data_IF_304979853958
#
_entry.id   IF_304979853958
#
_cell.length_a   1.000
_cell.length_b   1.000
_cell.length_c   1.000
_cell.angle_alpha   90.00
_cell.angle_beta   90.00
_cell.angle_gamma   90.00
#
_symmetry.space_group_name_H-M   'P 1'
#
loop_
_entity.id
_entity.type
_entity.pdbx_description
1 polymer ?
#
# COMPACT_ATOMS: atom_id res chain seq x y z
N UNK A 1 -23.92 -30.57 -25.33
CA UNK A 1 -23.56 -29.51 -24.24
C UNK A 1 -24.01 -30.22 -22.65
N UNK A 2 -22.85 -30.47 -22.19
CA UNK A 2 -22.99 -31.26 -20.80
C UNK A 2 -23.73 -30.34 -19.49
N UNK A 3 -24.79 -30.77 -19.24
CA UNK A 3 -25.65 -30.10 -18.25
C UNK A 3 -24.24 -29.95 -16.87
N UNK A 4 -23.81 -28.52 -16.89
CA UNK A 4 -22.79 -27.90 -15.71
C UNK A 4 -24.09 -28.71 -14.68
N UNK A 5 -23.66 -28.73 -13.40
CA UNK A 5 -24.09 -28.58 -12.15
C UNK A 5 -24.08 -26.91 -11.70
N UNK A 6 -25.38 -27.21 -11.96
CA UNK A 6 -25.82 -25.26 -11.17
C UNK A 6 -25.77 -24.99 -9.48
N UNK A 7 -24.99 -24.66 -8.73
CA UNK A 7 -24.77 -24.22 -7.69
C UNK A 7 -25.34 -23.41 -6.74
N UNK A 8 -25.61 -22.53 -7.35
CA UNK A 8 -26.76 -21.17 -6.92
C UNK A 8 -25.83 -20.17 -7.12
N UNK A 9 -26.90 -18.78 -6.64
CA UNK A 9 -25.99 -17.42 -6.66
C UNK A 9 -25.21 -17.07 -5.69
N UNK A 10 -23.93 -16.50 -5.50
CA UNK A 10 -23.14 -16.00 -4.86
C UNK A 10 -22.73 -14.79 -4.94
N UNK A 11 -21.63 -14.62 -3.86
CA UNK A 11 -21.83 -12.99 -3.86
C UNK A 11 -20.46 -13.11 -3.35
N UNK A 12 -19.23 -12.26 -4.29
CA UNK A 12 -18.19 -11.87 -3.64
C UNK A 12 -18.08 -10.22 -3.85
N UNK A 13 -16.30 -10.28 -2.90
CA UNK A 13 -16.43 -8.56 -2.61
C UNK A 13 -14.87 -8.86 -3.64
N UNK A 14 -14.59 -7.59 -4.40
CA UNK A 14 -13.83 -7.38 -5.59
C UNK A 14 -12.96 -6.23 -5.00
N UNK A 15 -11.87 -6.58 -5.09
CA UNK A 15 -10.97 -5.05 -4.85
C UNK A 15 -10.16 -4.76 -5.52
N UNK A 16 -9.19 -4.31 -6.10
CA UNK A 16 -8.45 -3.33 -6.94
C UNK A 16 -7.58 -2.87 -6.52
N UNK A 17 -6.43 -2.79 -6.19
CA UNK A 17 -5.09 -1.88 -5.72
C UNK A 17 -3.85 -2.17 -6.68
N UNK A 18 -3.01 -1.03 -5.97
CA UNK A 18 -1.93 -1.38 -6.79
C UNK A 18 -1.21 -2.29 -6.01
N UNK A 19 0.12 -2.89 -6.81
CA UNK A 19 0.87 -3.94 -5.59
C UNK A 19 1.81 -3.16 -4.99
N UNK A 20 1.39 -2.74 -3.47
CA UNK A 20 2.32 -1.96 -2.35
C UNK A 20 3.76 -2.37 -2.18
N UNK A 21 4.76 -1.46 -1.78
CA UNK A 21 6.05 -1.91 -1.66
C UNK A 21 6.58 -0.96 -0.42
N UNK A 22 7.59 -1.66 0.13
CA UNK A 22 8.29 -0.66 1.18
C UNK A 22 9.82 -0.58 0.64
N UNK A 23 10.50 0.93 0.32
CA UNK A 23 11.45 1.43 0.02
C UNK A 23 12.37 1.25 1.43
N UNK A 24 13.72 0.53 1.04
CA UNK A 24 14.85 0.88 1.84
C UNK A 24 16.04 1.52 1.22
N UNK A 25 15.90 2.36 2.65
CA UNK A 25 17.49 3.46 2.03
C UNK A 25 18.65 3.15 2.98
N UNK A 26 19.38 3.23 2.62
CA UNK A 26 20.83 3.56 3.82
C UNK A 26 20.13 4.67 4.76
N UNK A 27 21.00 4.33 5.94
CA UNK A 27 20.99 5.12 7.20
C UNK A 27 21.48 6.71 6.56
N UNK A 28 20.92 7.87 7.03
CA UNK A 28 20.87 9.41 6.73
C UNK A 28 21.43 9.21 5.29
N UNK A 29 20.77 8.52 4.68
CA UNK A 29 20.47 8.77 3.01
C UNK A 29 19.26 9.26 2.10
N UNK A 30 20.07 10.85 2.23
CA UNK A 30 19.03 11.67 1.47
C UNK A 30 18.75 11.64 -0.08
N UNK A 31 19.81 11.58 -0.87
CA UNK A 31 19.77 10.79 -1.80
C UNK A 31 18.94 9.33 -2.31
N UNK A 32 19.12 8.19 -1.31
CA UNK A 32 18.27 7.43 -1.63
C UNK A 32 16.53 7.75 -0.74
N UNK A 33 15.81 8.23 -0.16
CA UNK A 33 14.53 8.96 0.22
C UNK A 33 14.19 9.95 -0.81
N UNK A 34 14.88 10.27 -1.67
CA UNK A 34 14.78 11.15 -3.05
C UNK A 34 14.31 10.20 -3.90
N UNK A 35 15.28 8.96 -4.16
CA UNK A 35 15.05 7.80 -5.12
C UNK A 35 13.84 6.98 -4.81
N UNK A 36 13.38 7.19 -3.56
CA UNK A 36 12.51 6.01 -3.19
C UNK A 36 11.11 6.77 -3.35
N UNK A 37 10.90 8.49 -3.01
CA UNK A 37 9.81 9.28 -3.28
C UNK A 37 9.79 9.33 -4.65
N UNK A 38 10.59 9.65 -5.63
CA UNK A 38 10.31 9.71 -6.95
C UNK A 38 9.92 8.21 -7.15
N UNK A 39 10.67 7.15 -7.11
CA UNK A 39 9.52 5.79 -7.20
C UNK A 39 8.41 5.73 -6.69
N UNK A 40 8.07 6.39 -5.50
CA UNK A 40 6.50 6.07 -5.32
C UNK A 40 5.50 7.33 -5.91
N UNK A 41 6.36 8.25 -5.92
CA UNK A 41 5.07 9.25 -7.18
C UNK A 41 5.01 8.57 -8.26
N UNK A 42 5.59 8.11 -8.59
CA UNK A 42 5.37 7.51 -10.26
C UNK A 42 4.31 6.63 -10.29
N UNK A 43 4.31 5.90 -9.29
CA UNK A 43 3.13 4.51 -8.65
C UNK A 43 1.87 4.71 -8.32
N UNK A 44 1.00 4.03 -8.55
CA UNK A 44 -0.56 4.46 -8.23
C UNK A 44 -0.51 3.90 -7.06
N UNK A 45 -1.09 4.87 -6.08
CA UNK A 45 -1.38 4.49 -4.54
C UNK A 45 0.19 4.86 -3.80
N UNK A 46 1.49 5.45 -4.52
CA UNK A 46 2.76 5.20 -3.95
C UNK A 46 2.94 6.30 -2.70
N UNK A 47 2.05 6.79 -2.57
CA UNK A 47 1.75 8.03 -1.19
C UNK A 47 1.80 6.80 0.22
N UNK A 48 1.32 5.61 -0.35
CA UNK A 48 1.21 4.50 1.04
C UNK A 48 2.14 3.36 1.22
N UNK A 49 3.27 4.06 0.43
CA UNK A 49 4.09 3.00 0.40
C UNK A 49 5.28 3.18 1.47
N UNK A 50 5.56 2.74 2.28
CA UNK A 50 6.51 3.66 3.49
C UNK A 50 8.26 3.58 2.99
N UNK A 51 8.88 4.48 3.49
CA UNK A 51 10.75 4.46 3.25
C UNK A 51 10.94 4.21 4.77
N UNK A 52 12.02 3.35 5.09
CA UNK A 52 12.73 3.02 5.89
C UNK A 52 14.39 3.08 5.89
N UNK A 53 14.85 3.69 6.56
CA UNK A 53 16.30 3.46 6.94
C UNK A 53 16.78 1.89 7.51
N UNK A 54 17.70 1.44 7.03
CA UNK A 54 18.32 0.27 6.90
C UNK A 54 19.18 0.25 8.32
N UNK A 55 18.53 1.35 9.61
CA UNK A 55 19.51 1.34 10.39
C UNK A 55 19.20 -0.15 11.99
N UNK A 56 20.02 -0.13 12.49
CA UNK A 56 19.96 -1.13 13.45
C UNK A 56 18.54 -0.84 14.29
N UNK A 57 17.94 0.63 14.67
CA UNK A 57 16.35 0.24 14.69
C UNK A 57 15.46 -0.35 14.08
N UNK A 58 15.80 -0.60 12.80
CA UNK A 58 14.97 -1.64 11.54
C UNK A 58 14.23 -2.56 12.47
N UNK A 59 15.38 -3.25 13.25
CA UNK A 59 14.70 -4.33 13.77
C UNK A 59 14.03 -4.15 15.02
N UNK A 60 13.32 -2.91 15.34
CA UNK A 60 12.62 -2.88 16.30
C UNK A 60 11.44 -3.34 16.06
N UNK A 61 10.35 -3.53 17.03
CA UNK A 61 8.89 -4.63 16.97
C UNK A 61 8.02 -3.21 16.22
N UNK A 62 8.10 -1.60 16.62
CA UNK A 62 7.48 -0.51 15.97
C UNK A 62 8.07 -0.40 14.49
N UNK A 63 8.72 -0.68 13.56
CA UNK A 63 8.77 -1.00 12.26
C UNK A 63 8.22 -2.45 11.69
N UNK A 64 8.47 -3.26 12.23
CA UNK A 64 7.40 -4.29 11.84
C UNK A 64 6.12 -4.45 12.01
N UNK A 65 5.68 -3.45 13.32
CA UNK A 65 4.42 -3.45 13.24
C UNK A 65 3.84 -2.37 11.67
N UNK A 66 5.09 -1.13 11.80
CA UNK A 66 4.50 -0.69 10.48
C UNK A 66 4.31 -1.46 8.99
N UNK A 67 5.86 -2.56 8.92
CA UNK A 67 5.68 -2.95 8.01
C UNK A 67 4.12 -3.42 7.62
N UNK A 68 3.76 -4.47 8.84
CA UNK A 68 2.83 -5.70 9.01
C UNK A 68 1.27 -4.29 8.48
N UNK A 69 0.99 -3.67 9.15
CA UNK A 69 -0.11 -2.47 9.29
C UNK A 69 -0.36 -2.11 7.85
N UNK A 70 1.18 -1.56 7.50
CA UNK A 70 1.21 -1.11 5.87
C UNK A 70 0.56 -2.46 4.48
N UNK A 71 1.38 -3.81 4.81
CA UNK A 71 -0.10 -4.90 4.33
C UNK A 71 0.98 -4.34 2.22
N UNK A 72 2.25 -4.34 2.52
CA UNK A 72 3.28 -4.88 1.70
C UNK A 72 3.07 -5.61 0.89
N UNK A 73 3.41 -5.65 -0.21
CA UNK A 73 4.22 -7.05 -0.89
C UNK A 73 5.65 -7.29 -1.38
N UNK A 74 6.43 -6.38 -1.23
CA UNK A 74 7.99 -6.52 -1.68
C UNK A 74 8.82 -5.86 -0.25
N UNK A 75 9.90 -5.90 -0.17
CA UNK A 75 10.90 -5.15 0.03
C UNK A 75 11.93 -4.30 -1.39
N UNK A 76 11.61 -2.76 -1.58
CA UNK A 76 12.55 -2.30 -2.49
C UNK A 76 13.86 -2.19 -1.60
N UNK A 77 15.09 -2.09 -2.30
CA UNK A 77 16.48 -1.94 -2.44
C UNK A 77 16.51 -1.20 -2.92
N UNK A 78 16.76 0.37 -2.41
CA UNK A 78 17.13 1.74 -3.15
C UNK A 78 18.41 1.70 -3.24
N UNK A 79 19.14 1.97 -2.29
CA UNK A 79 20.25 1.97 -1.93
C UNK A 79 21.13 1.54 -0.53
N UNK A 80 20.29 0.63 0.58
CA UNK A 80 20.69 -0.22 1.37
C UNK A 80 21.94 -0.65 1.12
N UNK A 81 22.53 -1.07 2.26
CA UNK A 81 23.28 -1.97 2.03
C UNK A 81 22.71 -3.78 1.87
N UNK A 82 23.13 -4.55 0.60
CA UNK A 82 22.85 -5.28 0.19
C UNK A 82 22.71 -6.50 1.38
N UNK A 83 23.67 -6.81 1.85
CA UNK A 83 23.46 -8.21 3.27
C UNK A 83 22.16 -7.25 4.31
N UNK A 84 22.42 -6.42 4.96
CA UNK A 84 21.56 -5.59 5.80
C UNK A 84 20.01 -5.74 5.25
N UNK A 85 20.12 -5.04 4.05
CA UNK A 85 18.41 -5.71 3.16
C UNK A 85 17.95 -6.58 2.96
N UNK A 86 18.60 -7.74 2.75
CA UNK A 86 18.87 -9.10 2.94
C UNK A 86 18.25 -9.91 4.53
N UNK A 87 18.61 -9.51 4.96
CA UNK A 87 18.37 -9.77 6.55
C UNK A 87 16.93 -9.57 7.19
N UNK A 88 16.67 -7.76 6.80
CA UNK A 88 15.78 -7.12 6.91
C UNK A 88 14.64 -7.87 6.01
N UNK A 89 14.37 -8.33 4.66
CA UNK A 89 13.58 -8.92 4.10
C UNK A 89 13.83 -10.45 4.45
N UNK A 90 14.18 -11.16 5.09
CA UNK A 90 14.15 -12.54 6.05
C UNK A 90 13.10 -12.17 6.81
N UNK A 91 13.80 -11.20 7.93
CA UNK A 91 13.12 -11.35 9.15
C UNK A 91 11.45 -10.43 8.89
N UNK A 92 11.31 -10.21 7.95
CA UNK A 92 9.17 -9.28 7.75
C UNK A 92 9.06 -10.55 6.72
N UNK A 93 9.40 -11.75 6.61
CA UNK A 93 9.23 -12.54 5.63
C UNK A 93 8.41 -11.99 4.18
N UNK A 94 9.37 -10.97 3.61
CA UNK A 94 9.32 -10.27 2.40
C UNK A 94 9.92 -10.52 1.27
N UNK A 95 10.02 -10.49 0.13
CA UNK A 95 10.96 -10.67 -1.48
C UNK A 95 11.40 -9.49 -0.97
N UNK A 96 12.54 -9.55 -1.51
CA UNK A 96 13.81 -8.13 -1.76
C UNK A 96 13.71 -8.17 -3.13
N UNK A 97 13.62 -6.64 -4.13
CA UNK A 97 13.66 -6.73 -5.44
C UNK A 97 14.78 -5.49 -5.31
N UNK A 98 15.81 -5.17 -6.25
CA UNK A 98 16.16 -3.84 -6.75
C UNK A 98 15.49 -2.78 -7.35
N UNK A 99 15.59 -1.75 -7.14
CA UNK A 99 14.77 -0.57 -7.40
C UNK A 99 14.46 -0.46 -8.72
N UNK A 100 15.45 -0.72 -9.60
CA UNK A 100 15.57 -0.54 -11.23
C UNK A 100 14.85 -1.96 -12.07
N UNK A 101 14.61 -2.84 -10.99
CA UNK A 101 13.99 -4.55 -11.12
C UNK A 101 12.79 -4.19 -11.20
N UNK A 102 12.23 -3.35 -9.83
CA UNK A 102 10.58 -2.99 -9.83
C UNK A 102 9.83 -3.46 -11.26
N UNK A 103 9.80 -3.17 -12.41
CA UNK A 103 9.20 -2.68 -13.90
C UNK A 103 9.38 -3.95 -14.37
N UNK A 104 9.85 -5.58 -13.90
CA UNK A 104 10.34 -6.22 -14.89
C UNK A 104 10.13 -7.42 -14.17
N UNK A 105 9.86 -7.73 -12.89
CA UNK A 105 10.01 -8.76 -12.13
C UNK A 105 8.60 -9.11 -11.29
N UNK A 106 8.51 -10.23 -10.50
CA UNK A 106 7.59 -10.58 -9.65
C UNK A 106 5.96 -10.03 -9.68
N UNK A 107 5.56 -9.95 -8.51
CA UNK A 107 3.90 -9.21 -8.62
C UNK A 107 4.38 -7.86 -7.97
N UNK A 108 5.13 -7.16 -7.64
CA UNK A 108 5.31 -5.67 -8.01
C UNK A 108 5.41 -4.84 -8.62
N UNK A 109 5.39 -5.69 -9.76
CA UNK A 109 5.18 -4.46 -11.52
C UNK A 109 3.84 -4.88 -11.86
N UNK A 110 3.10 -5.40 -11.26
CA UNK A 110 1.71 -4.54 -10.78
C UNK A 110 0.98 -3.25 -10.48
N UNK A 111 1.73 -2.50 -10.62
CA UNK A 111 1.29 -0.86 -10.53
C UNK A 111 0.78 -0.39 -11.64
N UNK A 112 0.47 0.79 -11.84
CA UNK A 112 0.33 1.56 -12.72
C UNK A 112 1.10 2.90 -12.53
N UNK A 113 0.74 3.77 -13.48
CA UNK A 113 1.34 5.26 -13.59
C UNK A 113 0.03 5.97 -13.07
N UNK A 114 0.19 6.87 -12.01
CA UNK A 114 -0.90 7.93 -11.74
C UNK A 114 -2.04 8.09 -12.61
N UNK A 115 -1.52 8.23 -13.72
CA UNK A 115 -2.33 9.14 -14.86
C UNK A 115 -3.08 7.95 -15.21
N UNK A 116 -2.99 7.17 -15.34
CA UNK A 116 -4.01 5.82 -14.80
C UNK A 116 -5.48 5.71 -14.85
N UNK A 117 -5.41 6.55 -13.72
CA UNK A 117 -6.75 6.44 -12.55
C UNK A 117 -6.74 8.42 -12.56
N UNK A 118 -5.96 8.95 -12.65
CA UNK A 118 -6.00 10.63 -12.63
C UNK A 118 -5.43 11.55 -13.80
N UNK A 119 -6.66 12.10 -13.96
CA UNK A 119 -6.23 13.36 -15.20
C UNK A 119 -5.49 14.56 -14.74
N UNK A 120 -5.79 14.87 -13.66
CA UNK A 120 -5.43 16.07 -13.06
C UNK A 120 -3.44 16.01 -13.31
N UNK A 121 -3.17 15.12 -13.59
CA UNK A 121 -1.52 15.11 -13.97
C UNK A 121 -0.84 15.07 -15.35
N UNK A 122 -1.88 15.26 -15.95
CA UNK A 122 -1.25 15.44 -17.57
C UNK A 122 -2.04 15.95 -18.36
N UNK A 123 -1.82 17.42 -19.22
CA UNK A 123 -2.88 18.13 -19.96
C UNK A 123 -2.85 19.81 -19.39
N UNK A 124 -3.99 20.27 -19.83
CA UNK A 124 -4.21 21.60 -18.98
C UNK A 124 -5.04 21.62 -18.01
N UNK A 125 -5.26 20.74 -17.05
CA UNK A 125 -5.26 20.02 -15.54
C UNK A 125 -4.64 20.09 -14.82
N UNK A 126 -3.43 19.91 -15.43
CA UNK A 126 -1.96 19.68 -14.74
C UNK A 126 -1.30 21.02 -14.23
N UNK A 127 -2.09 21.77 -14.08
CA UNK A 127 -1.29 23.29 -14.16
C UNK A 127 -1.88 23.71 -12.54
N UNK A 128 -2.96 22.72 -12.15
CA UNK A 128 -3.23 22.70 -11.01
C UNK A 128 -2.99 21.77 -9.89
N UNK A 129 -1.76 21.12 -9.88
CA UNK A 129 -0.97 19.86 -9.48
C UNK A 129 0.42 20.30 -9.36
N UNK A 130 0.46 20.53 -7.87
CA UNK A 130 2.13 20.90 -7.40
C UNK A 130 3.05 19.73 -7.48
N UNK A 131 4.20 19.70 -7.58
CA UNK A 131 5.18 18.86 -7.86
C UNK A 131 6.56 19.32 -6.67
N UNK A 132 7.52 18.54 -6.62
CA UNK A 132 8.50 19.19 -5.78
C UNK A 132 9.58 19.56 -7.55
N UNK A 133 10.50 20.40 -6.76
CA UNK A 133 11.97 20.42 -7.64
C UNK A 133 12.46 19.40 -7.06
N UNK A 134 13.35 17.94 -7.90
CA UNK A 134 13.89 17.69 -7.58
C UNK A 134 15.25 17.02 -6.87
N UNK A 135 15.73 18.40 -6.74
CA UNK A 135 17.16 19.29 -6.64
C UNK A 135 16.89 20.28 -4.73
N UNK A 136 15.51 20.32 -4.93
CA UNK A 136 14.86 21.36 -3.91
C UNK A 136 14.75 20.56 -2.62
N UNK A 137 14.67 21.27 -1.42
CA UNK A 137 14.19 21.02 -0.21
C UNK A 137 13.43 19.56 0.44
N UNK A 138 13.96 19.36 1.10
CA UNK A 138 13.11 17.69 1.37
C UNK A 138 12.13 17.50 2.14
N UNK A 139 11.70 18.62 2.34
CA UNK A 139 9.88 18.75 2.87
C UNK A 139 9.44 18.90 1.69
N UNK A 140 9.66 19.63 0.54
CA UNK A 140 9.18 19.94 -0.43
C UNK A 140 9.04 18.74 -1.57
N UNK A 141 9.94 17.64 -1.46
CA UNK A 141 10.23 16.19 -1.63
C UNK A 141 9.05 15.29 -1.21
N UNK A 142 8.84 15.31 0.18
CA UNK A 142 8.06 14.17 0.82
C UNK A 142 6.57 14.96 0.87
N UNK A 143 6.36 16.17 0.65
CA UNK A 143 4.98 16.63 0.31
C UNK A 143 4.20 16.09 -0.96
N UNK A 144 5.11 16.91 -2.22
CA UNK A 144 4.32 17.04 -3.44
C UNK A 144 4.70 16.34 -4.15
N UNK A 145 5.96 15.26 -3.90
CA UNK A 145 6.28 14.33 -5.10
C UNK A 145 7.61 14.36 -5.74
N UNK A 146 8.32 14.07 -6.49
CA UNK A 146 9.04 14.26 -7.43
C UNK A 146 8.55 13.08 -8.61
N UNK A 147 7.71 13.77 -9.17
CA UNK A 147 6.85 13.34 -10.47
C UNK A 147 7.90 13.92 -11.95
N UNK A 148 8.20 12.55 -12.57
CA UNK A 148 8.90 12.46 -14.18
C UNK A 148 7.68 12.16 -14.91
N UNK A 149 6.78 13.49 -16.23
CA UNK A 149 5.95 12.83 -16.76
C UNK A 149 7.05 12.44 -18.31
N UNK A 150 6.22 11.28 -18.59
CA UNK A 150 6.80 10.47 -19.91
C UNK A 150 7.04 11.60 -20.98
N UNK A 151 5.91 12.24 -21.19
CA UNK A 151 6.24 13.09 -22.33
C UNK A 151 5.89 14.76 -21.49
N UNK A 152 7.47 15.47 -21.50
CA UNK A 152 7.76 16.60 -21.30
C UNK A 152 6.51 17.60 -21.84
N UNK A 153 7.01 17.76 -23.10
CA UNK A 153 5.81 18.69 -24.01
C UNK A 153 4.11 18.53 -23.57
N UNK A 154 3.85 17.81 -23.01
CA UNK A 154 2.36 17.37 -22.10
C UNK A 154 2.31 17.94 -21.04
N UNK A 155 3.32 17.54 -19.94
CA UNK A 155 3.22 18.39 -18.37
C UNK A 155 3.74 19.78 -18.37
N UNK A 156 2.78 20.61 -17.45
CA UNK A 156 3.00 22.06 -17.39
C UNK A 156 2.67 21.65 -15.97
N UNK A 157 2.99 20.48 -14.90
CA UNK A 157 2.75 20.75 -13.30
C UNK A 157 3.61 21.69 -12.29
N UNK A 158 3.36 23.11 -12.11
CA UNK A 158 3.84 24.08 -11.61
C UNK A 158 4.74 23.62 -10.28
N UNK A 159 6.11 23.68 -9.67
CA UNK A 159 6.66 23.36 -8.84
C UNK A 159 6.45 24.28 -7.86
N UNK A 160 6.29 23.41 -6.28
CA UNK A 160 5.57 24.09 -5.13
C UNK A 160 6.69 25.32 -4.90
N UNK A 161 6.00 26.65 -4.77
CA UNK A 161 7.38 27.16 -4.43
C UNK A 161 7.40 27.28 -2.72
N UNK A 162 8.57 27.62 -2.87
CA UNK A 162 9.66 27.43 -1.02
C UNK A 162 8.88 28.17 -0.29
N UNK A 163 8.58 29.57 -1.09
CA UNK A 163 7.70 30.78 0.21
C UNK A 163 6.26 30.43 0.21
N UNK A 164 5.65 29.33 -0.17
CA UNK A 164 4.07 29.33 -0.39
C UNK A 164 3.32 29.29 0.89
N UNK A 165 2.69 30.72 0.85
CA UNK A 165 1.23 30.97 1.85
C UNK A 165 -0.01 29.89 1.17
N UNK A 166 0.05 29.21 0.32
CA UNK A 166 -0.18 28.24 -0.61
C UNK A 166 -0.23 26.71 0.06
N UNK A 167 1.01 26.40 0.72
CA UNK A 167 1.71 24.92 0.93
C UNK A 167 0.55 24.48 1.70
N UNK A 168 -0.60 24.96 2.92
CA UNK A 168 -1.20 23.96 3.54
C UNK A 168 -2.61 23.90 2.78
N UNK A 169 -2.81 24.91 2.08
CA UNK A 169 -4.05 24.53 0.68
C UNK A 169 -3.90 23.52 -0.36
N UNK A 170 -2.67 23.80 -0.64
CA UNK A 170 -2.03 22.59 -1.73
C UNK A 170 -2.30 21.58 -1.15
N UNK A 171 -1.79 21.17 0.47
CA UNK A 171 -1.88 20.02 1.06
C UNK A 171 -3.47 19.55 1.30
N UNK A 172 -4.20 20.42 1.99
CA UNK A 172 -5.63 20.27 2.09
C UNK A 172 -6.41 19.79 1.25
N UNK A 173 -6.30 20.51 -0.23
CA UNK A 173 -7.08 20.43 -1.46
C UNK A 173 -6.66 18.76 -2.15
N UNK A 174 -5.64 18.67 -1.69
CA UNK A 174 -4.68 17.42 -2.32
C UNK A 174 -4.45 17.76 -3.88
N UNK A 175 -4.02 19.09 -3.51
CA UNK A 175 -3.43 19.36 -5.43
C UNK A 175 -2.05 19.17 -5.26
N UNK A 176 -1.27 18.19 -4.80
CA UNK A 176 -0.04 17.86 -5.38
C UNK A 176 0.06 16.37 -5.76
N UNK A 177 1.37 16.24 -6.56
CA UNK A 177 1.23 15.57 -7.42
C UNK A 177 0.97 13.98 -6.68
N UNK A 178 1.95 13.67 -5.91
CA UNK A 178 1.93 12.70 -5.06
C UNK A 178 0.46 12.10 -4.41
N UNK A 179 -0.51 13.03 -3.95
CA UNK A 179 -1.42 13.23 -3.91
C UNK A 179 -2.78 12.59 -4.58
N UNK A 180 -2.68 13.55 -5.70
CA UNK A 180 -3.30 13.05 -7.05
C UNK A 180 -3.06 11.59 -7.53
N UNK A 181 -2.09 11.16 -7.01
CA UNK A 181 -1.28 9.54 -7.46
C UNK A 181 -2.41 8.42 -6.53
N UNK A 182 -3.00 8.94 -5.93
CA UNK A 182 -4.22 8.33 -5.02
C UNK A 182 -5.25 7.96 -5.58
N UNK A 183 -5.81 8.99 -6.85
CA UNK A 183 -7.28 8.87 -7.05
C UNK A 183 -7.55 7.12 -7.62
N UNK A 184 -8.84 7.30 -7.11
CA UNK A 184 -9.84 5.85 -6.71
C UNK A 184 -8.99 4.63 -6.06
N UNK A 185 -7.84 4.89 -5.52
CA UNK A 185 -7.44 4.22 -4.35
C UNK A 185 -7.96 4.25 -2.69
N UNK A 186 -8.16 3.61 -2.35
CA UNK A 186 -9.03 3.74 -1.31
C UNK A 186 -8.40 2.22 -0.27
N UNK A 187 -9.08 2.63 1.03
CA UNK A 187 -8.91 1.67 2.19
C UNK A 187 -10.36 0.99 2.41
N UNK A 188 -10.24 -0.74 2.65
CA UNK A 188 -11.82 -0.78 2.65
C UNK A 188 -12.28 -1.80 3.96
N UNK A 189 -11.11 -2.03 4.33
CA UNK A 189 -11.53 -2.51 5.88
C UNK A 189 -10.29 -2.02 7.06
N UNK A 190 -10.90 -1.96 8.07
CA UNK A 190 -10.44 -1.50 9.32
C UNK A 190 -10.80 -2.07 10.81
N UNK A 191 -9.52 -2.41 10.91
CA UNK A 191 -9.57 -3.26 12.65
C UNK A 191 -10.19 -2.17 13.72
N UNK A 192 -10.00 -0.88 13.62
CA UNK A 192 -11.00 -0.26 14.17
C UNK A 192 -11.75 1.05 13.64
N UNK A 193 -13.35 0.81 14.46
CA UNK A 193 -14.16 1.80 13.76
C UNK A 193 -14.05 2.92 13.62
N UNK A 194 -13.43 3.50 15.44
CA UNK A 194 -13.44 5.07 16.29
C UNK A 194 -12.51 6.01 16.18
N UNK A 195 -11.34 5.43 15.89
CA UNK A 195 -9.99 6.03 16.02
C UNK A 195 -9.76 7.02 15.17
N UNK A 196 -10.25 7.58 14.25
CA UNK A 196 -9.45 8.55 12.97
C UNK A 196 -10.10 9.65 13.41
N UNK A 197 -11.38 9.42 13.72
CA UNK A 197 -12.58 11.08 13.68
C UNK A 197 -11.87 11.93 14.71
N UNK A 198 -10.95 11.26 15.62
CA UNK A 198 -10.53 11.47 16.64
C UNK A 198 -9.20 11.79 17.18
N UNK A 199 -8.33 12.46 15.98
CA UNK A 199 -6.91 12.49 16.18
C UNK A 199 -7.25 14.16 15.73
N UNK A 200 -5.82 14.92 16.40
CA UNK A 200 -6.04 16.27 16.21
C UNK A 200 -4.94 16.48 14.59
N UNK A 201 -5.00 18.11 14.67
CA UNK A 201 -4.60 18.30 13.34
C UNK A 201 -2.59 17.79 13.84
N UNK A 202 -2.14 17.24 13.13
CA UNK A 202 -1.04 17.18 13.10
C UNK A 202 0.00 17.70 12.19
N UNK A 203 0.84 19.16 12.58
CA UNK A 203 1.89 19.74 11.99
C UNK A 203 3.30 19.35 12.37
N UNK A 204 3.85 18.89 11.16
CA UNK A 204 5.17 18.62 11.16
C UNK A 204 5.79 19.40 10.51
N UNK A 205 7.33 20.27 11.32
CA UNK A 205 7.85 21.29 11.33
C UNK A 205 9.04 21.22 10.64
N UNK A 206 9.90 20.92 9.82
CA UNK A 206 11.27 20.35 9.33
C UNK A 206 12.01 21.53 8.74
N UNK A 207 13.44 21.57 9.03
CA UNK A 207 14.40 22.35 8.60
C UNK A 207 14.32 21.54 7.07
N UNK A 208 14.99 22.65 6.78
CA UNK A 208 15.29 22.59 4.52
C UNK A 208 15.41 20.99 4.10
N UNK A 209 16.39 20.22 5.00
CA UNK A 209 17.11 19.42 5.30
C UNK A 209 17.22 17.98 6.02
N UNK A 210 16.25 18.04 7.01
CA UNK A 210 15.45 17.04 8.13
C UNK A 210 15.04 15.90 7.27
N UNK A 211 16.02 15.18 7.01
CA UNK A 211 15.94 13.65 7.06
C UNK A 211 14.75 12.65 8.10
N UNK A 212 14.95 13.21 9.18
CA UNK A 212 13.86 11.91 10.74
C UNK A 212 12.65 12.76 10.16
N UNK A 213 12.40 14.04 10.33
CA UNK A 213 11.03 14.79 9.95
C UNK A 213 10.52 14.16 8.69
N UNK A 214 11.15 14.54 7.47
CA UNK A 214 10.14 13.96 6.36
C UNK A 214 10.30 12.46 6.18
N UNK A 215 10.84 11.50 6.88
CA UNK A 215 10.83 10.31 6.99
C UNK A 215 9.41 9.86 8.19
N UNK A 216 9.66 10.68 9.17
CA UNK A 216 8.12 10.37 10.02
C UNK A 216 7.08 10.73 9.34
N UNK A 217 7.06 12.22 9.15
CA UNK A 217 5.79 12.77 7.99
C UNK A 217 5.70 11.47 7.16
N UNK A 218 6.40 11.12 6.09
CA UNK A 218 5.85 10.01 4.97
C UNK A 218 5.38 9.24 5.59
N UNK A 219 6.13 8.15 6.71
CA UNK A 219 5.73 7.12 6.87
C UNK A 219 4.24 7.12 7.81
N UNK A 220 4.31 8.33 8.81
CA UNK A 220 2.55 8.39 9.10
C UNK A 220 1.78 8.71 8.51
N UNK A 221 2.03 9.93 7.02
CA UNK A 221 1.11 9.72 6.11
C UNK A 221 0.89 8.50 5.33
N UNK A 222 2.00 7.50 5.40
CA UNK A 222 1.62 6.41 4.33
C UNK A 222 0.46 5.56 5.01
N UNK A 223 0.15 5.77 6.53
CA UNK A 223 -0.43 4.96 6.73
C UNK A 223 -1.61 5.77 7.70
N UNK A 224 -1.84 7.01 7.53
CA UNK A 224 -3.05 7.60 7.66
C UNK A 224 -4.32 7.16 7.17
N UNK A 225 -5.71 7.60 7.25
CA UNK A 225 -6.39 7.25 6.81
C UNK A 225 -6.43 8.48 5.13
N UNK A 226 -6.86 7.47 4.15
CA UNK A 226 -7.12 8.00 2.92
C UNK A 226 -8.92 8.69 2.84
N UNK A 227 -9.72 7.84 3.85
CA UNK A 227 -10.79 7.68 2.82
C UNK A 227 -12.06 8.67 3.13
N UNK A 228 -11.58 9.50 4.35
CA UNK A 228 -12.87 10.70 5.12
C UNK A 228 -12.56 11.81 5.41
N UNK A 229 -10.97 11.99 5.75
CA UNK A 229 -10.94 13.70 6.82
C UNK A 229 -9.88 14.44 5.91
N UNK A 230 -10.49 15.37 5.77
CA UNK A 230 -9.65 17.23 5.39
C UNK A 230 -8.79 17.27 6.68
N UNK A 231 -7.07 16.15 6.67
CA UNK A 231 -6.30 16.77 6.92
C UNK A 231 -5.96 16.55 9.04
N UNK A 232 -5.78 15.46 9.06
CA UNK A 232 -4.75 15.39 10.58
C UNK A 232 -3.37 15.45 9.87
N UNK A 233 -2.52 15.55 8.81
CA UNK A 233 -1.27 15.23 9.04
C UNK A 233 -0.63 16.43 8.01
N UNK A 234 0.34 17.40 7.92
CA UNK A 234 0.82 18.36 7.31
C UNK A 234 2.17 18.24 7.47
N UNK A 235 2.98 19.04 6.25
CA UNK A 235 4.59 19.15 6.65
C UNK A 235 4.77 20.50 6.08
N UNK A 236 5.47 21.62 7.32
CA UNK A 236 5.62 22.90 7.03
C UNK A 236 7.49 23.61 6.92
N UNK A 237 8.23 23.71 5.63
CA UNK A 237 9.53 24.51 6.68
C UNK A 237 8.98 24.98 8.25
N UNK A 238 10.45 25.01 8.52
CA UNK A 238 10.60 26.12 9.94
C UNK A 238 9.66 27.43 9.89
N UNK A 239 9.96 28.16 9.08
CA UNK A 239 9.42 29.69 8.96
C UNK A 239 7.87 29.98 8.26
N UNK A 240 7.85 28.58 7.72
CA UNK A 240 5.99 28.62 6.99
C UNK A 240 5.03 28.95 7.85
N UNK A 241 5.06 27.98 9.29
CA UNK A 241 3.74 28.22 10.16
C UNK A 241 3.09 29.48 10.27
N UNK A 242 4.28 30.49 10.74
CA UNK A 242 4.03 31.53 10.99
C UNK A 242 3.54 32.30 9.81
N UNK A 243 3.43 31.70 8.31
CA UNK A 243 2.95 32.62 6.61
C UNK A 243 2.08 32.18 6.54
N UNK A 244 1.15 31.01 7.18
CA UNK A 244 -0.23 30.41 7.07
C UNK A 244 -1.33 31.30 6.87
N UNK A 245 -1.73 32.31 6.28
CA UNK A 245 -2.51 33.02 6.66
C UNK A 245 -4.31 32.79 6.85
N UNK A 246 -4.25 31.39 6.43
CA UNK A 246 -5.77 30.75 6.88
C UNK A 246 -5.59 29.67 7.67
N UNK A 247 -4.52 29.34 8.55
CA UNK A 247 -4.50 28.19 9.63
C UNK A 247 -5.79 27.97 10.40
N UNK A 248 -6.04 28.98 11.49
CA UNK A 248 -7.25 28.94 12.06
C UNK A 248 -9.16 28.32 11.69
N UNK A 249 -8.72 29.28 10.00
CA UNK A 249 -9.98 28.88 9.63
C UNK A 249 -10.21 27.55 9.08
N UNK A 250 -8.85 27.11 8.60
CA UNK A 250 -8.62 25.78 7.56
C UNK A 250 -8.75 24.41 8.89
N UNK A 251 -8.49 25.04 9.74
CA UNK A 251 -8.87 24.18 11.27
C UNK A 251 -9.88 23.98 11.86
N UNK A 252 -10.86 24.83 11.37
CA UNK A 252 -12.15 25.28 11.73
C UNK A 252 -12.81 24.71 11.04
N UNK A 253 -12.47 24.87 9.60
CA UNK A 253 -13.60 24.06 8.34
C UNK A 253 -13.02 22.56 8.75
N UNK A 254 -11.96 22.29 9.20
CA UNK A 254 -12.08 20.26 9.54
C UNK A 254 -12.75 19.84 10.43
N UNK A 255 -12.87 20.76 11.90
CA UNK A 255 -13.36 20.50 12.79
C UNK A 255 -15.25 20.22 12.38
N UNK A 256 -15.58 21.80 11.52
CA UNK A 256 -17.08 21.59 11.45
C UNK A 256 -17.51 20.14 10.48
N UNK A 257 -16.76 20.16 9.87
CA UNK A 257 -16.70 18.50 8.76
C UNK A 257 -17.05 17.31 9.50
N UNK A 258 -16.37 17.08 10.62
CA UNK A 258 -15.82 15.86 11.35
C UNK A 258 -17.26 16.05 12.33
N UNK A 259 -17.55 17.50 12.55
CA UNK A 259 -18.69 17.18 14.14
C UNK A 259 -18.03 17.33 15.33
N UNK A 260 -16.54 17.11 15.14
CA UNK A 260 -16.18 17.07 16.84
C UNK A 260 -14.94 17.62 16.88
N UNK A 261 -14.58 18.59 17.92
CA UNK A 261 -13.41 18.77 18.33
C UNK A 261 -12.60 18.14 19.10
N UNK A 262 -11.36 17.37 19.14
CA UNK A 262 -10.15 17.40 19.88
C UNK A 262 -9.31 18.27 20.08
N UNK A 263 -9.00 17.76 21.23
CA UNK A 263 -8.03 18.78 22.43
C UNK A 263 -6.94 17.58 22.64
N UNK A 264 -5.55 18.47 22.32
CA UNK A 264 -5.32 19.48 21.21
C UNK A 264 -5.82 19.53 20.23
N UNK A 265 -6.23 21.29 19.86
CA UNK A 265 -6.60 20.87 18.23
C UNK A 265 -5.99 20.49 17.38
N UNK A 266 -4.23 21.47 17.84
CA UNK A 266 -3.22 20.66 16.84
C UNK A 266 -2.27 19.98 17.73
N UNK A 267 -1.29 19.58 16.80
CA UNK A 267 -0.16 18.84 17.50
C UNK A 267 1.06 19.39 16.77
N UNK A 268 1.97 19.88 17.57
CA UNK A 268 3.36 20.25 16.34
C UNK A 268 4.06 19.21 16.46
N UNK A 269 5.03 18.40 15.61
CA UNK A 269 6.41 17.55 15.37
C UNK A 269 7.28 18.04 14.90
N UNK A 270 8.54 17.72 15.43
CA UNK A 270 9.72 18.01 14.69
C UNK A 270 11.01 17.39 15.60
N UNK A 271 11.91 16.98 15.12
CA UNK A 271 12.91 16.05 15.60
C UNK A 271 14.11 17.18 14.99
N UNK A 272 13.79 17.96 14.26
CA UNK A 272 15.04 18.78 13.94
C UNK A 272 14.87 20.37 14.99
N UNK A 273 14.06 20.99 14.92
CA UNK A 273 13.98 22.12 15.30
C UNK A 273 13.78 22.28 17.11
N UNK A 274 14.05 22.95 17.80
CA UNK A 274 14.10 22.91 19.41
C UNK A 274 12.52 23.49 19.45
N UNK A 275 12.07 22.79 20.97
CA UNK A 275 10.50 22.95 21.63
C UNK A 275 10.42 24.15 21.96
N UNK A 276 11.32 25.51 22.17
CA UNK A 276 10.96 26.77 22.26
C UNK A 276 10.71 27.33 20.81
N UNK A 277 11.30 27.02 19.99
CA UNK A 277 11.24 27.65 18.03
C UNK A 277 9.70 27.10 18.23
N UNK A 278 9.27 25.51 18.61
CA UNK A 278 7.67 25.17 18.00
C UNK A 278 6.82 25.98 18.74
N UNK A 279 7.00 26.23 20.07
CA UNK A 279 6.24 26.27 21.33
C UNK A 279 6.32 28.47 20.85
N UNK A 280 6.94 29.01 19.62
CA UNK A 280 7.35 30.14 19.46
C UNK A 280 6.56 30.37 18.08
N UNK A 281 6.45 29.34 17.19
CA UNK A 281 5.93 29.06 15.77
C UNK A 281 4.30 29.30 16.27
N UNK A 282 3.61 28.03 16.86
CA UNK A 282 2.67 27.92 17.51
C UNK A 282 2.14 29.31 18.57
N UNK A 283 2.76 30.36 18.86
CA UNK A 283 2.03 31.14 19.52
C UNK A 283 1.68 32.22 18.62
N UNK A 284 3.02 32.43 17.38
CA UNK A 284 2.74 33.39 16.46
C UNK A 284 1.34 32.92 15.65
N UNK A 285 1.25 31.52 15.37
CA UNK A 285 -0.21 30.92 14.55
C UNK A 285 -1.67 31.41 15.53
N UNK A 286 -1.04 31.98 16.20
CA UNK A 286 -2.33 32.09 17.13
C UNK A 286 -3.07 31.09 18.30
N UNK A 287 -2.20 30.02 18.30
CA UNK A 287 -2.74 28.61 19.28
C UNK A 287 -1.91 28.73 20.63
N UNK A 288 -3.42 28.73 21.94
CA UNK A 288 -2.87 28.37 23.19
C UNK A 288 -2.17 27.01 23.75
N UNK A 289 -1.11 27.02 24.42
CA UNK A 289 -0.92 25.95 24.69
C UNK A 289 -1.46 25.27 25.43
N UNK A 290 -1.63 23.97 25.05
CA UNK A 290 -2.28 22.97 26.18
C UNK A 290 -1.35 22.15 27.16
N UNK A 291 -1.60 21.80 28.01
CA UNK A 291 -1.04 21.11 28.70
C UNK A 291 -1.26 19.47 29.10
N UNK A 292 -2.65 19.45 29.13
CA UNK A 292 -3.32 18.03 28.67
C UNK A 292 -2.28 16.98 27.55
N UNK A 293 -1.91 16.13 28.19
CA UNK A 293 -1.21 14.67 28.03
C UNK A 293 -1.80 13.74 27.20
N UNK A 294 -3.35 13.94 27.05
CA UNK A 294 -4.26 13.22 26.49
C UNK A 294 -5.51 13.89 25.62
N UNK A 295 -5.47 13.02 24.55
CA UNK A 295 -6.19 13.25 23.74
C UNK A 295 -8.02 13.18 24.59
N UNK A 296 -8.57 14.46 24.20
CA UNK A 296 -9.80 14.59 24.78
C UNK A 296 -10.81 15.12 23.20
N UNK A 297 -11.71 14.57 23.73
CA UNK A 297 -13.21 14.13 22.65
C UNK A 297 -14.21 15.33 23.03
N UNK A 298 -14.81 16.69 22.10
CA UNK A 298 -16.06 17.31 22.31
C UNK A 298 -16.56 17.24 21.21
N UNK A 299 -17.85 17.26 21.63
CA UNK A 299 -18.67 17.52 20.32
C UNK A 299 -18.39 19.25 19.90
N UNK A 300 -18.48 20.10 18.93
CA UNK A 300 -18.24 20.76 18.52
C UNK A 300 -18.99 22.39 19.14
N UNK A 301 -18.51 23.28 20.08
CA UNK A 301 -19.51 24.15 20.85
C UNK A 301 -19.68 25.04 19.67
N UNK A 302 -21.04 25.91 19.93
CA UNK A 302 -21.58 26.95 19.26
C UNK A 302 -20.52 27.82 19.20
N UNK A 303 -19.94 28.33 20.45
CA UNK A 303 -19.01 29.73 20.32
C UNK A 303 -17.83 29.07 20.00
N UNK A 304 -16.55 29.92 19.67
CA UNK A 304 -15.85 29.49 19.18
C UNK A 304 -14.38 29.96 20.23
N UNK A 305 -14.25 28.64 20.96
CA UNK A 305 -13.53 28.95 21.54
C UNK A 305 -11.71 28.82 20.92
N UNK A 306 -10.79 29.24 21.56
CA UNK A 306 -9.30 29.25 20.90
C UNK A 306 -8.62 28.04 20.79
N UNK A 307 -8.21 28.01 19.55
CA UNK A 307 -7.02 27.06 19.31
C UNK A 307 -6.47 26.61 20.14
N UNK A 308 -6.32 24.71 20.14
CA UNK A 308 -4.97 24.79 21.37
C UNK A 308 -4.00 24.40 20.41
N UNK A 309 -2.72 23.74 21.41
CA UNK A 309 -1.71 23.29 20.78
C UNK A 309 -1.41 22.41 21.82
N UNK A 310 -0.55 21.17 21.05
CA UNK A 310 0.64 20.79 22.53
C UNK A 310 1.68 20.20 20.99
N UNK A 311 2.66 19.93 21.83
CA UNK A 311 4.02 19.57 20.77
C UNK A 311 4.32 18.24 21.32
N UNK A 312 4.59 17.63 20.32
CA UNK A 312 5.58 16.21 20.36
C UNK A 312 4.80 15.08 21.27
N UNK A 313 3.51 15.05 20.87
CA UNK A 313 2.32 14.89 21.27
C UNK A 313 2.83 13.28 20.45
N UNK A 314 2.59 12.01 21.31
CA UNK A 314 2.49 10.56 20.66
C UNK A 314 1.14 10.16 19.86
N UNK A 315 1.12 10.59 18.66
CA UNK A 315 -0.22 10.40 17.74
C UNK A 315 -0.05 9.28 17.13
N UNK A 316 0.96 7.82 17.02
CA UNK A 316 0.92 7.14 16.55
C UNK A 316 -0.06 5.84 16.49
N UNK A 317 -1.04 6.04 18.05
CA UNK A 317 -2.00 4.94 18.25
C UNK A 317 -3.05 5.31 17.08
N UNK A 318 -2.94 6.38 16.76
CA UNK A 318 -3.79 6.80 15.44
C UNK A 318 -3.87 6.76 14.24
N UNK A 319 -2.56 6.24 14.01
CA UNK A 319 -2.31 5.07 12.05
C UNK A 319 -1.78 3.85 11.77
N UNK A 320 -1.53 3.34 13.22
CA UNK A 320 -0.63 2.05 13.83
C UNK A 320 -2.26 1.16 14.28
N UNK A 321 -2.52 0.85 12.59
CA UNK A 321 -3.98 -0.19 13.33
C UNK A 321 -4.00 -1.61 11.72
N UNK A 322 -4.68 -2.61 12.00
CA UNK A 322 -4.80 -3.10 10.79
C UNK A 322 -5.74 -2.75 9.63
N UNK A 323 -5.36 -2.82 8.61
CA UNK A 323 -6.25 -2.53 6.89
C UNK A 323 -5.88 -3.08 6.06
N UNK A 324 -6.72 -2.99 5.11
CA UNK A 324 -6.97 -3.58 3.70
C UNK A 324 -7.13 -2.48 2.65
N UNK A 325 -6.42 -2.80 2.06
CA UNK A 325 -6.57 -1.50 0.45
C UNK A 325 -7.08 -2.12 -0.55
N UNK A 326 -7.51 -0.90 -1.33
CA UNK A 326 -7.91 -1.26 -2.63
C UNK A 326 -9.51 -1.23 -2.41
N UNK A 327 -10.18 0.43 -3.53
CA UNK A 327 -11.93 0.09 -3.25
C UNK A 327 -12.37 -1.30 -3.82
N UNK A 328 -13.91 -1.41 -3.16
CA UNK A 328 -13.95 -2.53 -3.02
C UNK A 328 -15.71 -2.14 -3.46
N UNK A 329 -16.09 -3.30 -4.18
CA UNK A 329 -17.59 -3.28 -5.17
C UNK A 329 -17.94 -4.95 -5.06
N UNK A 330 -19.16 -5.30 -4.38
CA UNK A 330 -20.01 -6.65 -4.68
C UNK A 330 -20.22 -6.81 -5.87
N UNK A 331 -19.99 -8.50 -5.84
CA UNK A 331 -20.41 -8.37 -7.44
C UNK A 331 -20.82 -9.88 -6.65
N UNK A 332 -22.16 -9.90 -8.38
CA UNK A 332 -22.79 -11.29 -7.86
C UNK A 332 -22.64 -12.36 -8.58
N UNK A 333 -22.30 -13.47 -9.02
CA UNK A 333 -22.54 -14.30 -9.89
C UNK A 333 -22.86 -15.53 -9.96
N UNK A 334 -22.76 -16.37 -10.76
CA UNK A 334 -23.54 -17.78 -10.80
C UNK A 334 -23.04 -18.56 -10.88
N UNK A 335 -22.62 -19.75 -9.20
CA UNK A 335 -21.59 -20.71 -9.88
C UNK A 335 -21.98 -22.24 -10.19
N UNK A 336 -21.20 -23.38 -10.74
CA UNK A 336 -21.58 -23.79 -11.55
C UNK A 336 -20.61 -25.03 -10.76
N UNK A 337 -20.51 -26.31 -11.05
CA UNK A 337 -19.61 -27.05 -10.41
C UNK A 337 -18.30 -27.36 -11.27
N UNK A 338 -18.15 -26.63 -12.16
CA UNK A 338 -17.05 -26.32 -12.80
C UNK A 338 -16.31 -24.97 -13.47
N UNK A 339 -16.20 -24.83 -14.65
CA UNK A 339 -15.78 -23.47 -14.51
C UNK A 339 -16.65 -22.36 -14.28
N UNK A 340 -16.83 -21.15 -13.78
CA UNK A 340 -17.95 -20.29 -13.80
C UNK A 340 -17.37 -19.24 -14.11
N UNK A 341 -18.32 -18.39 -14.98
CA UNK A 341 -17.77 -17.13 -15.41
C UNK A 341 -18.13 -15.40 -14.78
N UNK A 342 -17.40 -15.01 -13.77
CA UNK A 342 -17.69 -14.03 -13.54
C UNK A 342 -17.71 -12.99 -14.34
N UNK A 343 -18.62 -11.81 -14.11
CA UNK A 343 -18.67 -10.46 -14.32
C UNK A 343 -17.64 -9.36 -13.68
N UNK A 344 -16.67 -9.07 -13.71
CA UNK A 344 -16.52 -8.22 -12.60
C UNK A 344 -16.64 -6.74 -12.51
N UNK A 345 -16.76 -6.01 -11.99
CA UNK A 345 -17.62 -4.97 -11.61
C UNK A 345 -16.28 -4.52 -11.32
N UNK A 346 -15.72 -3.49 -11.38
CA UNK A 346 -14.34 -2.79 -10.91
C UNK A 346 -15.06 -1.56 -10.10
N UNK A 347 -14.43 -1.32 -8.95
CA UNK A 347 -14.82 -0.55 -8.19
C UNK A 347 -14.12 1.22 -8.23
N UNK A 348 -13.15 0.87 -9.31
CA UNK A 348 -12.71 2.76 -10.15
C UNK A 348 -12.58 2.43 -11.36
N UNK A 349 -13.11 3.78 -11.93
CA UNK A 349 -12.67 3.77 -13.65
C UNK A 349 -11.41 4.06 -13.81
N UNK A 350 -10.97 3.54 -14.92
CA UNK A 350 -9.46 3.22 -15.13
C UNK A 350 -9.86 4.54 -17.01
N UNK A 351 -8.87 5.32 -16.97
CA UNK A 351 -8.52 5.87 -18.16
C UNK A 351 -8.04 5.34 -19.14
N UNK A 352 -6.29 4.95 -18.98
CA UNK A 352 -5.77 3.99 -19.49
C UNK A 352 -5.32 2.69 -19.34
N UNK A 353 -4.99 2.20 -19.85
CA UNK A 353 -4.05 0.98 -20.13
C UNK A 353 -3.60 1.05 -18.11
N UNK A 354 -3.70 -0.23 -17.32
CA UNK A 354 -3.36 -0.20 -15.76
C UNK A 354 -2.75 -1.23 -15.40
N UNK A 355 -1.71 -1.91 -14.52
CA UNK A 355 -1.70 -2.86 -13.96
C UNK A 355 -2.19 -2.84 -12.68
N UNK A 356 -2.49 -4.48 -12.15
CA UNK A 356 -2.64 -3.96 -10.47
C UNK A 356 -3.20 -5.69 -9.65
N UNK A 357 -3.19 -5.29 -8.33
CA UNK A 357 -3.64 -6.60 -8.36
C UNK A 357 -5.62 -6.63 -7.57
N UNK A 358 -5.81 -7.61 -8.21
CA UNK A 358 -7.11 -7.79 -7.98
C UNK A 358 -7.55 -9.17 -6.78
N UNK A 359 -7.96 -8.39 -5.89
CA UNK A 359 -8.52 -9.62 -4.27
C UNK A 359 -10.16 -9.55 -4.63
N UNK A 360 -9.83 -10.72 -4.43
CA UNK A 360 -11.87 -11.87 -4.38
C UNK A 360 -11.78 -12.54 -3.01
N UNK A 361 -12.91 -11.88 -2.76
CA UNK A 361 -13.29 -12.33 -0.91
C UNK A 361 -14.39 -12.66 -1.06
N UNK A 362 -15.10 -13.82 -0.07
CA UNK A 362 -16.45 -13.85 -0.05
C UNK A 362 -16.49 -15.56 0.44
N UNK A 363 -17.80 -15.80 0.44
CA UNK A 363 -18.73 -17.11 0.87
C UNK A 363 -17.88 -18.25 -0.05
N UNK A 364 -17.58 -18.32 -1.10
CA UNK A 364 -17.08 -19.45 -1.90
C UNK A 364 -15.58 -19.74 -1.64
N UNK A 365 -14.71 -18.92 -1.03
CA UNK A 365 -13.51 -19.20 -0.71
C UNK A 365 -12.90 -19.42 0.76
N UNK A 366 -14.61 -18.97 1.62
CA UNK A 366 -14.11 -19.39 3.12
C UNK A 366 -14.04 -20.93 3.70
N UNK A 367 -14.79 -21.64 3.08
CA UNK A 367 -13.77 -23.19 3.08
C UNK A 367 -12.59 -23.63 2.97
N UNK A 368 -11.89 -23.24 1.75
CA UNK A 368 -10.92 -23.65 1.07
C UNK A 368 -9.35 -23.06 1.90
N UNK A 369 -8.63 -24.46 2.07
CA UNK A 369 -7.20 -24.02 2.03
C UNK A 369 -6.32 -22.83 1.51
N UNK A 370 -5.99 -22.16 2.39
CA UNK A 370 -5.10 -20.66 2.06
C UNK A 370 -3.76 -21.12 1.44
N UNK A 371 -3.34 -21.85 0.87
CA UNK A 371 -2.17 -22.40 0.20
C UNK A 371 -2.15 -22.28 -1.10
N UNK A 372 -0.49 -22.11 -1.79
CA UNK A 372 -0.64 -21.90 -3.31
C UNK A 372 -0.97 -22.55 -4.47
N UNK A 373 -1.17 -23.85 -4.13
CA UNK A 373 -1.60 -24.82 -5.34
C UNK A 373 -3.45 -24.70 -5.27
N UNK A 374 -3.92 -24.36 -4.11
CA UNK A 374 -5.34 -24.09 -3.90
C UNK A 374 -6.08 -22.78 -5.22
N UNK A 375 -5.40 -21.81 -4.56
CA UNK A 375 -5.03 -20.71 -5.88
C UNK A 375 -5.04 -20.79 -6.96
N UNK A 376 -4.04 -21.85 -7.40
CA UNK A 376 -3.57 -22.17 -8.89
C UNK A 376 -4.63 -23.19 -9.55
N UNK A 377 -5.53 -23.95 -8.41
CA UNK A 377 -6.48 -24.82 -8.71
C UNK A 377 -7.59 -23.95 -9.46
N UNK A 378 -7.79 -22.62 -8.64
CA UNK A 378 -8.96 -21.89 -8.64
C UNK A 378 -8.87 -21.25 -10.01
N UNK A 379 -7.97 -20.68 -10.56
CA UNK A 379 -7.94 -19.46 -11.36
C UNK A 379 -6.55 -20.91 -12.93
N UNK A 380 -6.74 -22.07 -12.87
CA UNK A 380 -5.92 -22.81 -13.65
C UNK A 380 -6.61 -22.69 -15.10
N UNK A 381 -8.03 -22.88 -15.31
CA UNK A 381 -8.83 -23.17 -16.53
C UNK A 381 -8.68 -21.16 -17.21
N UNK A 382 -8.31 -20.24 -16.40
CA UNK A 382 -8.71 -19.14 -16.65
C UNK A 382 -7.32 -18.32 -17.42
N UNK A 383 -6.40 -19.15 -17.46
CA UNK A 383 -4.64 -18.92 -17.74
C UNK A 383 -4.41 -18.35 -18.54
N UNK A 384 -5.20 -18.47 -19.65
CA UNK A 384 -5.37 -17.12 -21.02
C UNK A 384 -5.64 -16.11 -20.60
N UNK A 385 -5.66 -15.58 -19.78
CA UNK A 385 -6.07 -14.04 -18.68
C UNK A 385 -4.83 -14.04 -18.16
N UNK A 386 -4.54 -14.79 -17.22
CA UNK A 386 -3.93 -14.25 -15.59
C UNK A 386 -2.20 -15.04 -16.49
N UNK A 387 -1.51 -13.70 -16.26
CA UNK A 387 0.16 -13.37 -16.44
C UNK A 387 0.96 -14.16 -15.71
N UNK A 388 0.39 -13.83 -14.10
CA UNK A 388 1.43 -15.05 -13.10
C UNK A 388 -0.21 -15.75 -12.11
N UNK A 389 0.27 -16.60 -11.20
CA UNK A 389 0.04 -17.50 -10.80
C UNK A 389 -0.44 -16.55 -9.67
N UNK A 390 -2.36 -16.84 -9.38
CA UNK A 390 -2.92 -16.38 -8.17
C UNK A 390 -2.42 -16.75 -7.31
N UNK A 391 -2.14 -16.17 -6.11
CA UNK A 391 -1.99 -16.43 -4.47
C UNK A 391 -3.22 -15.99 -3.76
N UNK A 392 -2.78 -16.70 -2.39
CA UNK A 392 -3.63 -16.16 -1.14
C UNK A 392 -2.97 -15.13 -0.40
N UNK A 393 -4.00 -14.18 -0.40
CA UNK A 393 -2.92 -12.60 0.59
C UNK A 393 -4.51 -12.89 1.53
N UNK A 394 -3.52 -13.11 3.12
CA UNK A 394 -4.94 -13.77 3.67
C UNK A 394 -5.62 -14.42 3.63
N UNK A 395 -7.24 -14.03 3.55
CA UNK A 395 -8.56 -14.78 3.58
C UNK A 395 -8.98 -14.58 1.72
N UNK A 396 -8.60 -13.89 1.17
CA UNK A 396 -8.44 -13.20 -0.35
C UNK A 396 -7.53 -13.62 -1.09
N UNK A 397 -8.43 -14.45 -2.37
CA UNK A 397 -7.43 -14.48 -3.23
C UNK A 397 -6.55 -13.25 -4.35
N UNK A 398 -5.45 -13.36 -4.68
CA UNK A 398 -4.77 -12.21 -4.96
C UNK A 398 -4.75 -12.86 -6.49
N UNK A 399 -4.90 -11.92 -7.07
CA UNK A 399 -4.49 -12.21 -8.73
C UNK A 399 -3.88 -10.94 -9.37
N UNK A 400 -2.49 -11.08 -10.03
CA UNK A 400 -1.56 -9.86 -10.70
C UNK A 400 -2.51 -10.20 -12.19
N UNK A 401 -3.53 -8.74 -12.60
CA UNK A 401 -3.93 -8.35 -13.98
C UNK A 401 -3.75 -7.11 -14.53
N UNK A 402 -3.55 -6.96 -15.86
CA UNK A 402 -3.53 -5.85 -16.76
C UNK A 402 -4.59 -5.25 -17.46
N UNK A 403 -5.22 -4.01 -17.45
CA UNK A 403 -6.03 -3.86 -18.04
C UNK A 403 -6.76 -2.59 -18.93
N UNK A 404 -7.06 -2.54 -20.20
CA UNK A 404 -8.07 -3.15 -20.32
C UNK A 404 -7.74 -4.11 -20.61
N UNK A 405 -8.11 -5.49 -20.00
CA UNK A 405 -7.93 -6.97 -20.41
C UNK A 405 -8.63 -7.11 -21.94
N UNK A 406 -8.36 -7.94 -23.18
CA UNK A 406 -9.00 -7.74 -24.38
C UNK A 406 -10.26 -8.15 -24.26
N UNK A 407 -10.86 -9.59 -23.20
CA UNK A 407 -12.16 -10.11 -22.99
C UNK A 407 -12.89 -9.02 -21.33
N UNK A 408 -12.83 -8.42 -21.38
CA UNK A 408 -12.95 -7.78 -20.24
C UNK A 408 -14.27 -7.29 -19.86
N UNK A 409 -15.40 -7.80 -19.03
CA UNK A 409 -15.15 -7.98 -18.01
C UNK A 409 -14.91 -9.60 -17.27
N UNK A 410 -14.90 -10.37 -18.02
CA UNK A 410 -15.17 -12.04 -17.96
C UNK A 410 -14.08 -13.03 -17.40
N UNK A 411 -14.02 -13.06 -16.00
CA UNK A 411 -13.05 -13.62 -15.41
C UNK A 411 -13.82 -15.25 -15.33
N UNK A 412 -12.96 -16.25 -15.52
CA UNK A 412 -12.88 -17.89 -15.22
C UNK A 412 -13.03 -18.08 -14.26
N UNK A 413 -13.59 -18.56 -13.23
CA UNK A 413 -13.25 -19.14 -11.62
C UNK A 413 -13.54 -20.84 -11.63
N UNK A 414 -12.89 -21.47 -11.20
CA UNK A 414 -13.17 -23.01 -10.91
C UNK A 414 -13.05 -23.15 -9.07
N UNK A 415 -14.06 -23.25 -8.70
CA UNK A 415 -14.21 -23.06 -6.95
C UNK A 415 -14.24 -24.61 -6.95
N UNK A 416 -13.16 -25.49 -6.18
CA UNK A 416 -12.67 -26.61 -6.60
C UNK A 416 -13.34 -27.33 -5.12
N UNK A 417 -13.84 -28.35 -5.28
CA UNK A 417 -14.37 -29.10 -4.02
C UNK A 417 -13.52 -29.51 -3.32
N UNK A 418 -13.73 -29.38 -1.58
CA UNK A 418 -12.64 -30.27 -0.80
C UNK A 418 -11.82 -31.49 -1.21
N UNK A 419 -12.85 -32.36 -2.00
CA UNK A 419 -12.12 -33.88 -2.15
C UNK A 419 -11.38 -33.57 -3.33
N UNK A 420 -11.00 -32.27 -4.27
CA UNK A 420 -10.11 -32.43 -5.22
C UNK A 420 -9.25 -31.82 -4.97
N UNK A 421 -9.37 -30.79 -3.77
CA UNK A 421 -8.14 -30.21 -3.59
C UNK A 421 -7.20 -31.03 -2.43
N UNK A 422 -7.55 -32.34 -1.76
CA UNK A 422 -6.87 -33.12 -1.15
C UNK A 422 -5.63 -33.80 -1.90
N UNK A 423 -6.31 -34.73 -3.19
CA UNK A 423 -4.79 -35.33 -3.64
C UNK A 423 -3.68 -33.96 -4.12
N UNK A 424 -4.12 -32.86 -4.52
CA UNK A 424 -3.12 -31.52 -4.97
C UNK A 424 -2.21 -31.21 -4.55
N UNK A 425 -2.96 -31.17 -2.69
CA UNK A 425 -2.49 -30.75 -1.61
C UNK A 425 -1.26 -31.63 -1.59
N UNK A 426 -1.44 -33.26 -1.46
CA UNK A 426 -0.48 -34.41 -0.93
C UNK A 426 1.08 -34.33 -1.79
N UNK A 427 -0.04 -34.37 -3.44
CA UNK A 427 0.95 -34.00 -4.37
C UNK A 427 1.96 -33.33 -4.63
N UNK A 428 1.64 -32.31 -3.99
CA UNK A 428 2.15 -30.62 -3.67
C UNK A 428 3.35 -30.92 -2.60
N UNK A 429 3.07 -31.76 -1.34
CA UNK A 429 3.65 -32.04 -0.26
C UNK A 429 4.83 -32.97 -0.28
N UNK A 430 4.26 -34.07 -1.42
CA UNK A 430 5.01 -35.48 -1.58
C UNK A 430 6.35 -34.89 -2.44
N UNK A 431 5.97 -34.24 -3.46
CA UNK A 431 7.24 -33.62 -4.24
C UNK A 431 7.83 -32.69 -4.06
N UNK A 432 7.62 -32.35 -3.26
CA UNK A 432 8.79 -31.35 -2.07
C UNK A 432 9.67 -31.95 -1.35
N UNK A 433 9.87 -33.07 -1.15
CA UNK A 433 10.47 -33.92 -0.24
C UNK A 433 11.53 -34.95 -1.75
N UNK A 434 12.65 -34.78 -1.73
CA UNK A 434 13.78 -35.42 -2.25
C UNK A 434 13.78 -36.76 -1.34
N UNK A 435 13.58 -37.86 -2.14
CA UNK A 435 14.16 -39.03 -0.78
C UNK A 435 15.06 -39.10 -0.06
N UNK A 436 15.29 -39.41 0.95
CA UNK A 436 16.10 -39.33 1.69
C UNK A 436 17.50 -40.59 1.07
N UNK A 437 18.49 -40.80 1.21
CA UNK A 437 19.66 -41.39 0.29
C UNK A 437 19.62 -42.80 0.27
N UNK A 438 18.73 -43.46 1.54
CA UNK A 438 17.98 -44.40 1.50
C UNK A 438 16.67 -45.25 0.72
N UNK A 439 15.87 -43.99 0.67
CA UNK A 439 14.70 -43.96 -0.12
C UNK A 439 15.12 -43.74 -1.62
N UNK A 440 16.29 -43.52 -2.24
CA UNK A 440 16.57 -42.99 -3.35
C UNK A 440 16.86 -44.16 -3.63
N UNK A 441 17.67 -45.20 -2.77
CA UNK A 441 18.48 -46.58 -2.90
C UNK A 441 17.12 -47.59 -3.60
N UNK A 442 16.34 -47.40 -2.39
CA UNK A 442 14.78 -48.23 -2.03
C UNK A 442 14.12 -48.03 -3.25
N UNK A 443 13.83 -46.79 -4.40
CA UNK A 443 13.36 -47.35 -5.53
C UNK A 443 14.09 -47.39 -6.81
N UNK A 444 15.40 -47.50 -6.58
CA UNK A 444 16.58 -47.71 -7.69
C UNK A 444 16.01 -49.76 -7.87
N UNK A 445 16.19 -50.07 -6.54
CA UNK A 445 15.81 -51.59 -6.24
C UNK A 445 15.08 -51.88 -6.87
N UNK A 446 13.79 -51.19 -6.17
CA UNK A 446 12.48 -51.55 -7.09
C UNK A 446 12.05 -51.50 -8.53
N UNK A 447 12.68 -50.33 -8.77
CA UNK A 447 12.98 -50.20 -10.62
C UNK A 447 13.81 -51.44 -11.33
N UNK A 448 14.60 -51.65 -10.56
CA UNK A 448 15.77 -52.77 -11.12
C UNK A 448 14.94 -54.18 -10.78
N UNK A 449 14.10 -54.21 -9.81
CA UNK A 449 13.20 -55.29 -9.98
C UNK A 449 12.25 -55.94 -10.97
N UNK A 450 12.66 -56.03 -12.26
CA UNK A 450 12.21 -56.21 -13.50
C UNK A 450 12.18 -58.24 -12.89
N UNK A 451 11.33 -58.99 -12.82
CA UNK A 451 11.03 -60.22 -12.36
C UNK A 451 10.56 -60.99 -13.83
N UNK A 452 11.18 -60.29 -15.18
CA UNK A 452 11.32 -61.39 -16.50
C UNK A 452 12.67 -61.91 -15.95
N UNK A 453 13.74 -61.46 -15.48
CA UNK A 453 14.93 -61.91 -16.08
C UNK A 453 15.57 -63.17 -15.23
N UNK A 454 14.55 -63.91 -14.09
CA UNK A 454 14.56 -64.95 -13.33
C UNK A 454 13.68 -66.14 -13.27
N UNK A 455 12.98 -66.08 -14.45
CA UNK A 455 11.87 -66.83 -14.86
C UNK A 455 12.07 -67.60 -16.26
N UNK A 456 13.75 -67.44 -16.91
CA UNK A 456 14.18 -68.19 -17.72
C UNK A 456 15.03 -69.67 -17.45
N UNK A 457 14.42 -70.91 -17.39
CA UNK A 457 14.98 -71.90 -17.03
C UNK A 457 15.45 -72.50 -18.29
N UNK A 458 16.94 -72.11 -18.14
CA UNK A 458 17.87 -72.78 -19.44
C UNK A 458 18.00 -74.50 -19.27
N UNK A 459 18.01 -75.41 -19.54
CA UNK A 459 17.81 -76.64 -19.18
C UNK A 459 19.20 -77.21 -19.49
N UNK A 460 19.59 -77.82 -18.99
CA UNK A 460 21.41 -78.63 -19.09
C UNK A 460 21.33 -79.33 -20.69
N UNK A 461 21.96 -78.78 -21.72
CA UNK A 461 23.05 -80.37 -22.49
C UNK A 461 24.75 -79.59 -22.46
#
# INVERSE_FOLDING_TARGET
MEHQEYLGHRLIEVALLPARVVYLIAEGSTSGFRAAVRAATQRWGGMTEPIIEASTDADTGATAELIRVADVQALVNVNANPGRAQELADSWNLPLVALDAMGSTGIWQFTSRPEAACHNLIGPAADTCFRADPEGPLWAVAVAGIYDAPDEAAYQSPVIPAQDTLLGAAQSTGATALQQGMAGFQEHQRSSQNVHDELPIVVVVARPDSLPDVLWFWNARALRLHVHTEMPLLLFPDDAPKNWTNFARDIRLAQVHSGLRVQPDVVLISQSVAEDDLHEAAHQAGLVASFDHELRHSRLAEAPEPLTYAINLDVSSGWLFDRRWGAMKRSGFHQFAGPSRFDVKLPVTLQHPAAGLLRLAGEPFNGLPKHPVVARMITEQGRGQIRLPASWHGDQLQMPVSLPWLDWPRLTLTIPKLVEVVPRLLDDATNKFELSTPGKIGVTITQQSDIGALLDPTPFS
#
